data_IF_001955225148
#
_entry.id   IF_001955225148
#
_cell.length_a   1.000
_cell.length_b   1.000
_cell.length_c   1.000
_cell.angle_alpha   90.00
_cell.angle_beta   90.00
_cell.angle_gamma   90.00
#
_symmetry.space_group_name_H-M   'P 1'
#
loop_
_entity.id
_entity.type
_entity.pdbx_description
1 polymer ?
#
# COMPACT_ATOMS: atom_id res chain seq x y z
N UNK A 1 0.31 -9.65 -29.56
CA UNK A 1 0.76 -9.45 -29.42
C UNK A 1 0.71 -10.31 -28.12
N UNK A 2 1.59 -11.36 -27.71
CA UNK A 2 1.29 -12.06 -26.22
C UNK A 2 1.68 -11.00 -25.43
N UNK A 3 0.66 -10.91 -24.19
CA UNK A 3 0.65 -9.99 -22.99
C UNK A 3 1.62 -10.40 -21.84
N UNK A 4 3.43 -10.57 -22.29
CA UNK A 4 3.87 -10.90 -20.98
C UNK A 4 3.50 -10.49 -19.62
N UNK A 5 2.51 -9.89 -19.26
CA UNK A 5 2.19 -10.04 -17.99
C UNK A 5 2.78 -11.25 -16.95
N UNK A 6 3.67 -10.36 -15.95
CA UNK A 6 4.43 -11.10 -14.57
C UNK A 6 3.21 -12.01 -14.01
N UNK A 7 3.57 -13.41 -13.65
CA UNK A 7 2.48 -13.85 -12.51
C UNK A 7 3.28 -14.21 -10.97
N UNK A 8 4.25 -13.48 -10.90
CA UNK A 8 4.98 -13.83 -9.59
C UNK A 8 5.06 -12.54 -9.22
N UNK A 9 5.41 -12.81 -7.78
CA UNK A 9 6.04 -11.25 -7.16
C UNK A 9 5.04 -10.13 -6.90
N UNK A 10 5.59 -9.11 -6.60
CA UNK A 10 4.63 -8.00 -6.41
C UNK A 10 3.85 -7.54 -7.79
N UNK A 11 4.88 -7.96 -8.81
CA UNK A 11 3.80 -7.30 -10.09
C UNK A 11 3.23 -8.28 -10.51
N UNK A 12 2.90 -9.85 -10.07
CA UNK A 12 2.49 -10.56 -10.82
C UNK A 12 0.63 -10.90 -9.77
N UNK A 13 1.19 -10.46 -8.37
CA UNK A 13 0.05 -9.73 -7.51
C UNK A 13 -0.76 -8.77 -8.05
N UNK A 14 0.07 -7.56 -8.39
CA UNK A 14 -1.23 -6.39 -9.23
C UNK A 14 -1.43 -6.72 -10.14
N UNK A 15 -1.09 -7.27 -10.96
CA UNK A 15 -2.07 -8.28 -12.25
C UNK A 15 -2.98 -9.22 -12.10
N UNK A 16 -2.85 -10.07 -10.69
CA UNK A 16 -3.92 -10.60 -10.33
C UNK A 16 -5.03 -9.81 -9.56
N UNK A 17 -4.79 -8.90 -8.90
CA UNK A 17 -5.83 -7.92 -8.46
C UNK A 17 -6.36 -7.12 -9.38
N UNK A 18 -5.61 -6.49 -10.22
CA UNK A 18 -6.38 -6.01 -11.70
C UNK A 18 -6.78 -6.99 -12.50
N UNK A 19 -6.93 -8.26 -12.68
CA UNK A 19 -7.29 -9.33 -13.15
C UNK A 19 -9.10 -9.56 -12.56
N UNK A 20 -8.94 -9.60 -10.91
CA UNK A 20 -9.88 -9.81 -10.49
C UNK A 20 -10.77 -8.59 -10.27
N UNK A 21 -10.78 -7.36 -9.92
CA UNK A 21 -11.48 -6.65 -10.03
C UNK A 21 -11.25 -5.20 -10.94
N UNK A 22 -11.23 -5.74 -12.16
CA UNK A 22 -11.44 -5.19 -13.91
C UNK A 22 -11.97 -6.01 -14.49
N UNK A 23 -11.10 -5.60 -15.75
CA UNK A 23 -11.48 -6.52 -16.91
C UNK A 23 -10.10 -6.65 -17.75
N UNK A 24 -10.36 -7.95 -18.86
CA UNK A 24 -9.09 -7.99 -19.49
C UNK A 24 -8.32 -6.22 -20.33
N UNK A 25 -9.04 -5.83 -20.91
CA UNK A 25 -8.62 -4.83 -21.35
C UNK A 25 -8.12 -3.53 -20.28
N UNK A 26 -8.53 -3.35 -19.02
CA UNK A 26 -8.08 -2.29 -18.06
C UNK A 26 -6.91 -3.05 -18.27
N UNK A 27 -6.64 -4.40 -17.45
CA UNK A 27 -5.64 -5.35 -17.25
C UNK A 27 -4.05 -5.06 -18.35
N UNK A 28 -4.46 -5.38 -19.34
CA UNK A 28 -3.72 -5.31 -20.61
C UNK A 28 -3.03 -3.50 -20.81
N UNK A 29 -4.20 -2.93 -20.42
CA UNK A 29 -3.42 -1.61 -20.76
C UNK A 29 -2.85 -0.78 -19.09
N UNK A 30 -3.11 -1.43 -18.31
CA UNK A 30 -2.14 -1.37 -17.21
C UNK A 30 -1.11 -1.69 -16.96
N UNK A 31 -1.07 -2.42 -17.07
CA UNK A 31 0.21 -3.55 -17.55
C UNK A 31 1.26 -3.60 -18.69
N UNK A 32 0.73 -2.54 -19.17
CA UNK A 32 1.65 -1.98 -20.86
C UNK A 32 3.68 -1.89 -20.07
N UNK A 33 4.05 -2.64 -20.35
CA UNK A 33 5.89 -2.95 -20.64
C UNK A 33 6.10 -3.71 -19.58
N UNK A 34 4.81 -4.31 -18.61
CA UNK A 34 5.26 -5.49 -17.40
C UNK A 34 5.90 -6.40 -17.35
N UNK A 35 5.86 -6.86 -18.77
CA UNK A 35 7.27 -8.35 -19.09
C UNK A 35 8.59 -7.27 -18.86
N UNK A 36 9.06 -6.42 -19.10
CA UNK A 36 10.30 -5.77 -19.09
C UNK A 36 10.88 -5.59 -17.48
N UNK A 37 9.21 -5.27 -16.63
CA UNK A 37 10.08 -4.62 -15.12
C UNK A 37 10.94 -5.63 -14.70
N UNK A 38 11.20 -6.93 -14.85
CA UNK A 38 12.31 -7.54 -14.20
C UNK A 38 13.69 -6.72 -14.40
N UNK A 39 13.93 -6.53 -15.56
CA UNK A 39 14.92 -6.12 -16.31
C UNK A 39 15.13 -4.32 -15.57
N UNK A 40 14.17 -3.15 -15.18
CA UNK A 40 14.31 -2.63 -14.59
C UNK A 40 15.04 -1.93 -13.20
N UNK A 41 16.04 -0.97 -13.34
CA UNK A 41 16.28 -0.68 -12.47
C UNK A 41 15.82 0.06 -11.30
N UNK A 42 15.88 0.68 -9.89
CA UNK A 42 14.64 1.21 -8.90
C UNK A 42 13.88 2.12 -9.47
N UNK A 43 15.04 3.28 -10.33
CA UNK A 43 14.20 4.41 -11.13
C UNK A 43 13.30 4.18 -12.11
N UNK A 44 13.68 3.30 -12.46
CA UNK A 44 12.63 2.85 -13.86
C UNK A 44 11.02 2.08 -13.36
N UNK A 45 11.68 1.18 -12.32
CA UNK A 45 10.33 0.76 -11.33
C UNK A 45 9.62 1.81 -11.08
N UNK A 46 10.13 2.76 -9.97
CA UNK A 46 9.46 4.12 -9.63
C UNK A 46 8.42 4.29 -10.71
N UNK A 47 8.78 4.90 -12.18
CA UNK A 47 8.62 5.50 -12.53
C UNK A 47 7.59 4.75 -13.90
N UNK A 48 7.25 3.60 -13.73
CA UNK A 48 7.00 2.51 -14.27
C UNK A 48 5.46 2.25 -13.74
N UNK A 49 5.82 2.38 -12.27
CA UNK A 49 4.49 2.55 -11.33
C UNK A 49 3.42 4.15 -11.06
N UNK A 50 4.06 5.10 -11.27
CA UNK A 50 3.36 6.11 -11.28
C UNK A 50 3.10 6.30 -12.95
N UNK A 51 3.38 5.51 -13.58
CA UNK A 51 2.31 5.69 -15.05
C UNK A 51 1.56 4.53 -15.00
N UNK A 52 2.05 3.46 -14.51
CA UNK A 52 0.61 2.02 -14.21
C UNK A 52 -0.61 2.93 -13.89
N UNK A 53 -0.47 3.40 -12.24
CA UNK A 53 -1.67 4.13 -11.61
C UNK A 53 -1.97 5.12 -11.99
N UNK A 54 -1.31 6.10 -13.04
CA UNK A 54 -1.97 7.34 -14.15
C UNK A 54 -3.28 6.16 -14.98
N UNK A 55 -2.95 5.21 -16.04
CA UNK A 55 -3.56 4.16 -16.61
C UNK A 55 -4.71 3.56 -15.85
N UNK A 56 -4.22 3.23 -14.59
CA UNK A 56 -5.20 2.57 -13.69
C UNK A 56 -6.69 3.74 -13.35
N UNK A 57 -6.20 4.69 -13.10
CA UNK A 57 -7.28 5.58 -12.38
C UNK A 57 -8.03 6.17 -14.02
N UNK A 58 -7.23 6.65 -14.98
CA UNK A 58 -7.83 6.70 -15.74
C UNK A 58 -9.00 5.79 -17.30
N UNK A 59 -8.40 4.55 -16.76
CA UNK A 59 -8.92 3.38 -17.49
C UNK A 59 -10.14 2.74 -16.43
N UNK A 60 -9.73 2.54 -15.30
CA UNK A 60 -10.99 2.27 -14.37
C UNK A 60 -11.62 3.34 -13.64
N UNK A 61 -11.40 4.73 -13.43
CA UNK A 61 -11.46 5.71 -12.55
C UNK A 61 -11.11 5.71 -11.13
N UNK A 62 -11.39 6.45 -10.51
CA UNK A 62 -11.27 6.69 -9.21
C UNK A 62 -11.06 5.91 -8.29
N UNK A 63 -12.12 6.02 -7.89
CA UNK A 63 -12.76 4.54 -6.68
C UNK A 63 -12.13 3.28 -6.42
N UNK A 64 -12.44 2.25 -8.55
CA UNK A 64 -11.66 1.38 -8.44
C UNK A 64 -10.07 1.44 -8.26
N UNK A 65 -9.63 2.74 -8.63
CA UNK A 65 -7.91 2.54 -8.38
C UNK A 65 -7.94 2.58 -7.13
N UNK A 66 -8.66 3.18 -6.16
CA UNK A 66 -8.37 3.61 -4.64
C UNK A 66 -8.64 1.97 -4.28
N UNK A 67 -9.23 1.51 -4.14
CA UNK A 67 -9.89 -0.12 -3.85
C UNK A 67 -8.50 -1.00 -4.35
N UNK A 68 -8.34 -0.64 -5.47
CA UNK A 68 -7.40 -1.67 -6.04
C UNK A 68 -5.79 -1.66 -5.22
N UNK A 69 -5.50 -0.41 -4.92
CA UNK A 69 -4.61 0.50 -4.17
C UNK A 69 -4.70 -0.37 -2.59
N UNK A 70 -5.71 0.06 -2.23
CA UNK A 70 -6.05 -0.49 -0.99
C UNK A 70 -5.69 -1.99 -0.55
N UNK A 71 -6.20 -2.93 -1.72
CA UNK A 71 -6.05 -4.10 -1.80
C UNK A 71 -4.00 -4.86 -1.91
N UNK A 72 -4.15 -3.91 -2.92
CA UNK A 72 -2.14 -4.07 -2.90
C UNK A 72 -1.78 -3.58 -1.90
N UNK A 73 -1.62 -2.92 -0.33
CA UNK A 73 -1.71 -2.29 0.51
C UNK A 73 -1.84 -3.67 1.22
N UNK A 74 -2.93 -4.27 1.61
CA UNK A 74 -3.33 -5.20 2.57
C UNK A 74 -2.86 -6.62 2.10
N UNK A 75 -2.44 -6.82 0.92
CA UNK A 75 -1.39 -8.00 0.62
C UNK A 75 0.01 -7.92 0.95
N UNK A 76 0.56 -6.22 0.97
CA UNK A 76 1.81 -5.97 0.95
C UNK A 76 2.54 -5.96 2.49
N UNK A 77 1.20 -6.19 3.47
CA UNK A 77 1.43 -6.43 4.92
C UNK A 77 1.42 -7.63 5.13
N UNK A 78 2.66 -8.16 4.99
CA UNK A 78 3.22 -10.02 4.95
C UNK A 78 2.91 -10.40 6.50
N UNK A 79 2.73 -11.77 6.70
CA UNK A 79 2.71 -12.74 8.02
C UNK A 79 3.88 -12.16 9.06
N UNK A 80 5.21 -11.63 8.42
CA UNK A 80 5.77 -10.94 9.79
C UNK A 80 5.22 -9.89 10.10
N UNK A 81 5.11 -8.49 9.68
CA UNK A 81 4.36 -7.86 10.16
C UNK A 81 2.65 -7.80 10.92
N UNK A 82 2.23 -8.88 10.08
CA UNK A 82 0.74 -9.36 11.26
C UNK A 82 0.87 -9.90 12.25
N UNK A 83 1.86 -10.74 12.32
CA UNK A 83 2.37 -11.61 13.79
C UNK A 83 2.79 -10.58 14.96
N UNK A 84 3.61 -9.41 14.39
CA UNK A 84 4.25 -8.90 14.84
C UNK A 84 3.33 -7.64 15.34
N UNK A 85 1.97 -7.25 15.31
CA UNK A 85 1.33 -6.86 15.71
C UNK A 85 0.63 -7.49 16.62
N UNK A 86 -0.23 -8.47 16.28
CA UNK A 86 -0.84 -9.78 16.73
C UNK A 86 0.12 -9.90 18.14
N UNK A 87 1.38 -9.58 18.34
CA UNK A 87 1.96 -10.09 19.58
C UNK A 87 1.79 -9.23 20.31
N UNK A 88 2.39 -7.95 19.89
CA UNK A 88 2.49 -6.65 20.44
C UNK A 88 0.81 -6.72 21.19
N UNK A 89 -0.27 -6.75 20.75
CA UNK A 89 -1.69 -6.74 21.14
C UNK A 89 -1.75 -7.49 22.37
N UNK A 90 -1.18 -8.96 21.92
CA UNK A 90 -1.71 -9.90 22.90
C UNK A 90 -0.82 -9.72 24.52
N UNK A 91 0.07 -8.62 24.31
CA UNK A 91 0.95 -8.54 25.38
C UNK A 91 0.65 -6.98 26.10
N UNK A 92 -0.18 -6.15 25.21
CA UNK A 92 -0.54 -5.22 26.20
C UNK A 92 -1.98 -5.42 26.75
N UNK A 93 -2.22 -4.66 27.75
CA UNK A 93 -3.69 -4.32 28.54
C UNK A 93 -4.33 -3.40 27.87
N UNK A 94 -4.08 -2.35 27.33
CA UNK A 94 -4.57 -1.25 26.44
C UNK A 94 -4.06 -1.13 24.81
N UNK A 95 -5.05 0.18 24.77
CA UNK A 95 -4.77 0.16 23.14
C UNK A 95 -3.54 1.26 23.28
N UNK A 96 -2.57 1.84 24.29
CA UNK A 96 -1.86 3.15 24.43
C UNK A 96 -0.85 2.07 24.55
N UNK A 97 -0.35 0.52 25.13
CA UNK A 97 0.53 0.15 25.58
C UNK A 97 0.73 -0.70 24.43
N UNK A 98 0.03 -1.28 23.27
CA UNK A 98 -0.05 -1.62 22.06
C UNK A 98 0.42 -0.80 20.91
N UNK A 99 0.30 0.79 21.14
CA UNK A 99 0.76 1.47 20.35
C UNK A 99 2.47 1.63 20.76
N UNK A 100 2.57 1.82 21.66
CA UNK A 100 3.69 2.07 22.56
C UNK A 100 5.20 0.59 22.03
N UNK A 101 4.50 -0.64 22.24
CA UNK A 101 5.18 -1.61 21.65
C UNK A 101 5.05 -2.09 20.09
N UNK A 102 4.05 -1.69 19.24
CA UNK A 102 4.08 -1.58 18.11
C UNK A 102 5.87 -0.79 17.52
N UNK A 103 5.48 1.21 18.27
CA UNK A 103 6.74 2.11 17.97
C UNK A 103 7.98 1.65 17.89
N UNK A 104 8.36 0.67 19.30
CA UNK A 104 9.55 0.16 19.83
C UNK A 104 10.18 -0.71 18.89
N UNK A 105 9.08 -1.97 18.36
CA UNK A 105 9.37 -2.83 17.73
C UNK A 105 9.57 -2.45 16.17
N UNK A 106 9.70 -1.22 15.65
CA UNK A 106 9.56 -0.55 14.41
C UNK A 106 10.47 0.19 14.33
N UNK A 107 11.77 0.23 14.00
CA UNK A 107 12.79 1.08 14.10
C UNK A 107 12.94 2.00 12.62
N UNK A 108 11.62 2.17 12.04
CA UNK A 108 11.49 2.72 10.54
C UNK A 108 11.37 4.12 10.23
N UNK A 109 11.26 4.23 11.49
CA UNK A 109 9.98 6.27 11.23
C UNK A 109 8.96 6.44 10.73
N UNK A 110 7.51 5.33 11.85
CA UNK A 110 6.36 5.43 11.60
C UNK A 110 6.20 5.28 13.36
N UNK A 111 5.38 6.48 13.39
CA UNK A 111 4.65 7.28 14.96
C UNK A 111 3.13 6.60 14.82
N UNK A 112 2.77 6.53 15.86
CA UNK A 112 1.15 6.18 16.10
C UNK A 112 1.29 7.35 17.39
N UNK A 113 0.17 7.71 16.80
CA UNK A 113 -0.49 9.03 17.91
C UNK A 113 -1.85 7.98 18.77
N UNK A 114 -2.51 8.51 19.55
CA UNK A 114 -3.89 8.35 20.00
C UNK A 114 -4.52 9.82 20.04
N UNK A 115 -5.52 9.86 19.55
CA UNK A 115 -5.91 11.07 19.38
C UNK A 115 -7.13 11.00 20.28
N UNK A 116 -8.02 10.09 20.44
CA UNK A 116 -8.99 9.47 21.57
C UNK A 116 -8.70 8.08 21.68
N UNK A 117 -10.01 7.43 22.24
CA UNK A 117 -10.51 6.18 22.95
C UNK A 117 -9.98 5.21 21.48
N UNK A 118 -10.71 5.73 20.64
CA UNK A 118 -10.89 5.02 19.37
C UNK A 118 -9.75 5.57 18.20
N UNK A 119 -9.36 6.55 18.14
CA UNK A 119 -8.58 7.27 16.99
C UNK A 119 -7.20 7.38 17.59
N UNK A 120 -6.71 6.39 15.71
CA UNK A 120 -4.99 6.69 15.91
C UNK A 120 -4.77 7.16 14.78
N UNK A 121 -3.84 8.32 14.52
CA UNK A 121 -3.16 8.84 13.87
C UNK A 121 -2.26 7.93 13.62
N UNK A 122 -1.56 7.65 12.50
CA UNK A 122 -0.59 6.76 11.84
C UNK A 122 0.24 7.88 10.88
N UNK A 123 1.57 8.31 11.28
CA UNK A 123 2.62 9.27 10.31
C UNK A 123 3.82 7.92 10.57
N UNK A 124 4.31 8.64 8.74
CA UNK A 124 5.10 8.19 8.12
C UNK A 124 6.06 9.23 7.74
N UNK A 125 7.40 8.83 7.69
CA UNK A 125 8.06 10.17 7.30
C UNK A 125 8.41 10.18 5.63
N UNK A 126 8.18 8.86 4.71
CA UNK A 126 8.68 8.68 3.41
C UNK A 126 8.01 7.01 3.19
N UNK A 127 7.58 7.05 2.19
CA UNK A 127 7.43 5.95 1.01
C UNK A 127 8.49 4.77 1.70
N UNK A 128 7.90 4.24 2.28
CA UNK A 128 8.95 2.55 2.49
C UNK A 128 8.74 1.43 1.01
N UNK A 129 8.12 1.76 0.25
CA UNK A 129 7.88 0.04 -0.82
C UNK A 129 8.73 0.54 -1.70
N UNK A 130 9.61 -0.36 -1.70
CA UNK A 130 11.04 -0.45 -2.45
C UNK A 130 10.49 -0.72 -3.80
N UNK A 131 9.05 -0.49 -4.32
CA UNK A 131 9.25 -0.33 -5.90
C UNK A 131 9.00 1.29 -6.28
N UNK A 132 8.78 2.02 -4.78
CA UNK A 132 8.70 3.05 -5.50
C UNK A 132 9.59 4.25 -4.98
N UNK A 133 10.24 4.03 -3.91
CA UNK A 133 10.94 4.77 -2.96
C UNK A 133 12.20 5.71 -3.36
N UNK A 134 12.57 5.07 -4.67
CA UNK A 134 13.50 5.89 -5.35
C UNK A 134 13.08 6.81 -6.54
N UNK A 135 11.58 6.67 -6.51
CA UNK A 135 11.02 7.53 -7.74
C UNK A 135 11.50 9.61 -7.41
N UNK A 136 11.82 9.77 -8.29
CA UNK A 136 12.73 10.97 -9.04
C UNK A 136 11.50 11.93 -8.58
N UNK A 137 10.33 11.92 -9.54
CA UNK A 137 9.41 12.65 -9.73
C UNK A 137 8.01 11.90 -8.80
N UNK A 138 7.64 13.17 -7.86
CA UNK A 138 6.18 12.99 -7.37
C UNK A 138 4.95 11.70 -7.88
N UNK A 139 3.95 11.34 -7.18
CA UNK A 139 2.72 11.04 -8.40
C UNK A 139 2.12 12.04 -8.35
N UNK A 140 0.94 11.97 -9.54
CA UNK A 140 0.10 13.04 -10.12
C UNK A 140 -1.18 12.99 -9.09
N UNK A 141 -1.43 11.74 -8.63
CA UNK A 141 -2.25 11.68 -7.33
C UNK A 141 -1.61 10.79 -6.22
N UNK A 142 -2.72 11.06 -5.24
CA UNK A 142 -2.65 10.52 -3.76
C UNK A 142 -2.92 9.02 -4.33
N UNK A 143 -3.57 8.84 -5.02
CA UNK A 143 -4.28 7.48 -5.42
C UNK A 143 -3.33 6.06 -5.19
N UNK A 144 -1.91 6.54 -5.37
CA UNK A 144 -0.64 5.28 -4.93
C UNK A 144 -0.33 5.45 -3.47
N UNK A 145 -0.79 6.20 -2.77
CA UNK A 145 -0.87 6.15 -1.29
C UNK A 145 -1.83 5.50 -0.45
N UNK A 146 -2.82 5.26 -1.23
CA UNK A 146 -4.07 4.33 -0.65
C UNK A 146 -3.79 2.89 -0.47
N UNK A 147 -2.62 2.76 -1.35
CA UNK A 147 -1.72 0.80 0.06
C UNK A 147 -1.30 1.37 0.73
N UNK A 148 -1.05 2.23 1.94
CA UNK A 148 -1.12 3.15 2.95
C UNK A 148 -1.97 2.35 3.73
N UNK A 149 -3.14 3.00 3.58
CA UNK A 149 -4.57 3.03 3.96
C UNK A 149 -4.47 1.18 4.15
N UNK A 150 -5.12 0.69 3.15
CA UNK A 150 -5.28 -1.18 3.14
C UNK A 150 -3.65 -2.09 4.06
N UNK A 151 -2.30 -1.14 3.83
CA UNK A 151 -1.24 -1.77 4.51
C UNK A 151 -1.72 -1.46 6.16
N UNK A 152 -2.19 -0.37 6.75
CA UNK A 152 -2.66 -0.66 7.81
C UNK A 152 -3.88 -0.98 8.48
N UNK A 153 -4.97 -1.14 7.74
CA UNK A 153 -6.25 -2.17 7.83
C UNK A 153 -6.06 -3.62 8.08
N UNK A 154 -4.86 -3.81 7.46
CA UNK A 154 -4.45 -5.62 7.44
C UNK A 154 -3.81 -5.37 8.62
N UNK A 155 -2.80 -4.61 9.03
CA UNK A 155 -1.77 -4.69 10.77
C UNK A 155 -3.13 -4.52 11.45
N UNK A 156 -3.87 -3.86 11.48
CA UNK A 156 -4.48 -3.41 12.79
C UNK A 156 -5.87 -4.01 12.85
N UNK A 157 -6.33 -5.19 12.04
CA UNK A 157 -7.49 -5.99 11.80
C UNK A 157 -6.60 -7.59 12.30
N UNK A 158 -5.48 -7.97 11.99
CA UNK A 158 -4.70 -8.48 12.54
C UNK A 158 -4.51 -8.90 13.94
N UNK A 159 -4.35 -7.93 14.33
CA UNK A 159 -4.33 -7.63 15.87
C UNK A 159 -5.43 -7.45 16.35
N UNK A 160 -6.32 -6.83 16.04
CA UNK A 160 -7.43 -6.66 17.45
C UNK A 160 -8.36 -7.67 16.86
N UNK A 161 -8.58 -8.48 15.61
CA UNK A 161 -9.42 -9.55 15.25
C UNK A 161 -11.16 -8.89 15.00
N UNK A 162 -10.61 -8.00 14.48
CA UNK A 162 -11.89 -6.52 14.00
C UNK A 162 -11.88 -5.83 13.01
N UNK A 163 -12.76 -5.49 12.13
CA UNK A 163 -12.52 -4.70 10.75
C UNK A 163 -12.37 -3.38 11.61
N UNK A 164 -11.55 -2.60 10.84
CA UNK A 164 -11.39 -0.83 11.69
C UNK A 164 -11.26 -0.31 10.41
N UNK A 165 -11.88 1.05 10.51
CA UNK A 165 -12.01 2.47 9.83
C UNK A 165 -10.60 2.58 9.59
N UNK A 166 -9.85 3.27 8.58
CA UNK A 166 -9.20 4.04 8.03
C UNK A 166 -9.47 4.79 6.93
N UNK A 167 -8.95 6.33 7.28
CA UNK A 167 -9.33 7.34 6.29
C UNK A 167 -7.66 7.69 6.18
N UNK A 168 -7.24 8.22 4.82
CA UNK A 168 -6.12 8.79 4.44
C UNK A 168 -6.51 10.29 4.59
N UNK A 169 -5.32 10.79 5.73
CA UNK A 169 -5.28 12.53 5.69
C UNK A 169 -4.55 13.28 4.90
N UNK A 170 -3.63 12.39 4.65
CA UNK A 170 -2.38 13.50 3.89
C UNK A 170 -1.03 12.20 3.22
N UNK A 171 -0.70 12.59 2.39
CA UNK A 171 0.47 12.45 1.92
C UNK A 171 2.37 12.74 2.04
N UNK A 172 2.81 11.87 2.32
CA UNK A 172 4.68 12.52 2.54
C UNK A 172 5.18 13.17 1.32
N UNK A 173 4.18 12.98 0.21
CA UNK A 173 5.27 13.80 -0.86
C UNK A 173 4.38 14.81 -1.45
N UNK A 174 3.63 15.46 -0.16
CA UNK A 174 3.94 16.92 -0.40
C UNK A 174 2.73 17.45 -0.81
N UNK A 175 1.59 16.80 -1.65
CA UNK A 175 0.70 17.56 -2.08
C UNK A 175 -1.12 17.08 -2.11
N UNK A 176 -1.43 17.82 -0.47
CA UNK A 176 -2.51 17.24 -0.28
C UNK A 176 -3.13 18.36 -1.00
N UNK A 177 -3.77 18.47 -2.55
CA UNK A 177 -4.69 19.58 -2.66
C UNK A 177 -5.81 18.74 -3.98
#
# INVERSE_FOLDING_TARGET
>A
MESKIPKTGKIGRFARILGNETNQRILENVMLYAGEYGSFNHAQKAAWWREAIERLKREAGEETAIEIMELCGRKCCGATHRKLAEKCWKESESIEEFLDKLDESWAAGVRFELKDKDTIVWVYERCYCGQVKQTKKPFPSTTYCQCGVGWVKQLFESALGKEVGVEFVQSVSGRGQ
#
